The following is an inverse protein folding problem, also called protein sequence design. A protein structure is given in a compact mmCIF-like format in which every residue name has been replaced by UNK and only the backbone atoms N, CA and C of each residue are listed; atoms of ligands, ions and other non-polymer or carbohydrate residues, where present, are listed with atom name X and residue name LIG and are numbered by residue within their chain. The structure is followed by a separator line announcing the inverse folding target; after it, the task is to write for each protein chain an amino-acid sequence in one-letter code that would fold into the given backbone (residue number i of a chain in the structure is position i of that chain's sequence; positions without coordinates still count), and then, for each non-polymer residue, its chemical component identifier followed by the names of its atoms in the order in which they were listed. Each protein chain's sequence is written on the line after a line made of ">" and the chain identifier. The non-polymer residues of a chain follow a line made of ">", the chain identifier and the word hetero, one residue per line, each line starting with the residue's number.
data_IF_512445556923
#
_entry.id   IF_512445556923
#
_cell.length_a   1.000
_cell.length_b   1.000
_cell.length_c   1.000
_cell.angle_alpha   90.00
_cell.angle_beta   90.00
_cell.angle_gamma   90.00
#
_symmetry.space_group_name_H-M   'P 1'
#
loop_
_entity.id
_entity.type
_entity.pdbx_description
1 polymer ?
#
# COMPACT_ATOMS: atom_id res chain seq x y z
N UNK A 1 -0.59 -15.77 5.94
CA UNK A 1 -1.15 -14.11 5.62
C UNK A 1 -0.19 -13.23 5.07
N UNK A 2 -0.67 -12.62 4.18
CA UNK A 2 0.03 -11.57 3.39
C UNK A 2 -0.40 -9.89 3.71
N UNK A 3 0.38 -8.83 3.51
CA UNK A 3 0.09 -7.45 3.95
C UNK A 3 0.30 -6.72 2.80
N UNK A 4 -0.74 -6.10 2.80
CA UNK A 4 -0.95 -5.03 1.78
C UNK A 4 -0.63 -3.78 2.32
N UNK A 5 0.41 -3.18 1.73
CA UNK A 5 1.22 -1.70 2.03
C UNK A 5 0.77 -0.55 1.00
N UNK A 6 -0.08 0.49 1.48
CA UNK A 6 0.03 1.87 1.06
C UNK A 6 0.63 2.96 1.56
N UNK A 7 0.80 4.18 0.65
CA UNK A 7 1.48 5.44 0.98
C UNK A 7 0.40 5.46 1.72
N UNK A 8 1.42 6.29 2.94
CA UNK A 8 0.62 7.33 3.97
C UNK A 8 1.60 8.36 4.45
N UNK A 9 1.39 9.56 3.73
CA UNK A 9 2.06 10.69 3.77
C UNK A 9 2.19 11.39 4.96
N UNK A 10 2.86 10.98 5.93
CA UNK A 10 3.39 11.92 7.05
C UNK A 10 2.55 12.31 7.84
N UNK A 11 1.10 11.97 7.93
CA UNK A 11 0.11 12.30 8.93
C UNK A 11 -0.13 11.54 10.29
N UNK A 12 0.68 10.61 10.12
CA UNK A 12 1.46 10.09 11.87
C UNK A 12 2.49 10.34 12.25
N UNK A 13 2.71 9.91 13.13
CA UNK A 13 4.24 9.67 13.63
C UNK A 13 4.37 8.78 14.28
N UNK A 14 5.66 7.96 14.29
CA UNK A 14 5.64 7.03 15.49
C UNK A 14 5.96 7.29 16.52
N UNK A 15 6.70 6.47 17.75
CA UNK A 15 6.88 6.54 18.70
C UNK A 15 7.91 7.11 18.92
N UNK A 16 8.49 7.76 18.48
CA UNK A 16 10.25 8.08 17.30
C UNK A 16 10.28 9.57 16.99
N UNK A 17 8.96 9.84 17.06
CA UNK A 17 8.09 11.12 16.20
C UNK A 17 8.99 11.23 14.85
N UNK A 18 9.16 10.05 14.35
CA UNK A 18 9.17 9.85 12.56
C UNK A 18 8.38 9.93 11.78
N UNK A 19 7.87 10.64 10.89
CA UNK A 19 6.93 10.44 10.15
C UNK A 19 7.07 9.15 9.53
N UNK A 20 5.94 8.49 9.79
CA UNK A 20 4.97 7.44 9.01
C UNK A 20 4.49 8.20 7.60
N UNK A 21 5.13 6.63 6.65
CA UNK A 21 5.56 7.16 5.25
C UNK A 21 4.14 5.90 4.47
N UNK A 22 4.05 5.16 5.37
CA UNK A 22 3.34 3.78 4.63
C UNK A 22 2.28 3.59 5.97
N UNK A 23 1.19 3.05 5.56
CA UNK A 23 0.38 2.06 6.30
C UNK A 23 0.32 0.41 5.68
N UNK A 24 0.20 -0.31 6.50
CA UNK A 24 -0.01 -1.72 6.17
C UNK A 24 -1.30 -2.40 6.81
N UNK A 25 -2.13 -3.21 6.49
CA UNK A 25 -2.79 -3.87 6.36
C UNK A 25 -2.77 -5.79 6.22
N UNK A 26 -3.16 -6.50 7.29
CA UNK A 26 -3.17 -8.17 7.05
C UNK A 26 -4.15 -8.71 6.40
N UNK A 27 -4.23 -9.46 5.40
CA UNK A 27 -5.38 -10.32 4.70
C UNK A 27 -4.81 -12.25 4.60
N UNK A 28 -5.81 -12.38 4.74
CA UNK A 28 -5.78 -14.11 4.72
C UNK A 28 -5.21 -14.97 3.55
N UNK A 29 -4.90 -14.29 2.01
CA UNK A 29 -4.40 -14.58 0.83
C UNK A 29 -3.99 -13.80 0.25
N UNK A 30 -3.10 -13.59 -0.97
CA UNK A 30 -2.44 -12.48 -1.72
C UNK A 30 -3.75 -12.64 -2.87
N UNK A 31 -4.79 -13.61 -3.01
CA UNK A 31 -5.83 -12.95 -3.98
C UNK A 31 -7.19 -11.59 -3.37
N UNK A 32 -6.68 -12.08 -1.73
CA UNK A 32 -8.20 -11.15 -1.49
C UNK A 32 -7.08 -9.77 -1.49
N UNK A 33 -5.89 -9.84 -1.19
CA UNK A 33 -4.66 -8.18 -1.08
C UNK A 33 -4.85 -7.81 -2.41
N UNK A 34 -4.88 -8.63 -3.41
CA UNK A 34 -4.97 -8.23 -4.99
C UNK A 34 -6.12 -7.37 -5.30
N UNK A 35 -7.24 -8.00 -4.62
CA UNK A 35 -8.79 -7.29 -4.88
C UNK A 35 -8.85 -6.12 -4.46
N UNK A 36 -8.21 -5.85 -2.96
CA UNK A 36 -8.16 -4.53 -2.49
C UNK A 36 -7.25 -3.61 -3.36
N UNK A 37 -6.07 -4.16 -3.66
CA UNK A 37 -5.23 -3.18 -3.78
C UNK A 37 -5.70 -2.75 -5.71
N UNK A 38 -6.02 -3.86 -6.17
CA UNK A 38 -6.65 -3.48 -7.90
C UNK A 38 -8.02 -2.08 -7.44
N UNK A 39 -8.98 -2.71 -6.45
CA UNK A 39 -9.97 -1.09 -6.09
C UNK A 39 -9.17 -0.36 -5.72
N UNK A 40 -8.42 0.02 -5.13
CA UNK A 40 -7.92 1.18 -4.48
C UNK A 40 -7.23 1.66 -5.60
N UNK A 41 -6.25 0.96 -6.33
CA UNK A 41 -5.61 1.51 -7.51
C UNK A 41 -6.34 2.17 -8.70
N UNK A 42 -7.49 1.26 -8.91
CA UNK A 42 -8.70 2.54 -9.47
C UNK A 42 -9.50 3.67 -9.46
N UNK A 43 -9.63 3.56 -7.81
CA UNK A 43 -9.93 5.01 -7.22
C UNK A 43 -8.77 5.83 -8.01
N UNK A 44 -7.70 5.55 -7.01
CA UNK A 44 -6.04 6.79 -7.43
C UNK A 44 -6.11 6.79 -9.05
N UNK A 45 -6.28 6.09 -10.00
CA UNK A 45 -6.53 6.34 -11.38
C UNK A 45 -7.52 7.21 -11.97
N UNK A 46 -9.20 7.12 -11.45
CA UNK A 46 -9.84 8.10 -11.79
C UNK A 46 -9.94 9.21 -11.00
N UNK A 47 -9.24 9.50 -10.17
CA UNK A 47 -8.86 10.71 -9.72
C UNK A 47 -7.75 11.57 -9.40
N UNK A 48 -7.08 10.62 -10.45
CA UNK A 48 -5.54 11.15 -10.96
C UNK A 48 -4.56 11.83 -9.42
N UNK A 49 -4.95 10.77 -8.27
CA UNK A 49 -4.22 10.72 -6.76
C UNK A 49 -4.30 9.73 -6.60
N UNK A 50 -2.37 9.84 -6.30
CA UNK A 50 -1.99 8.38 -5.79
C UNK A 50 -1.13 8.65 -4.50
N UNK A 51 -1.67 9.58 -3.55
CA UNK A 51 -0.98 10.31 -2.46
C UNK A 51 -1.41 9.18 -1.35
N UNK A 52 -2.79 7.99 -1.57
CA UNK A 52 -2.77 6.82 -0.91
C UNK A 52 -2.48 5.78 -1.48
N UNK A 53 -1.77 5.51 -2.55
CA UNK A 53 -1.82 4.48 -3.29
C UNK A 53 -1.39 3.25 -2.84
N UNK A 54 -2.49 2.27 -2.96
CA UNK A 54 -1.23 0.88 -2.75
C UNK A 54 -0.12 0.62 -3.54
N UNK A 55 0.78 -0.08 -2.59
CA UNK A 55 2.36 0.34 -3.03
C UNK A 55 2.88 -1.41 -3.59
N UNK A 56 2.41 -2.40 -2.43
CA UNK A 56 3.10 -3.47 -2.65
C UNK A 56 1.95 -4.33 -1.57
N UNK A 57 2.17 -6.01 -1.85
CA UNK A 57 1.87 -7.13 -1.03
C UNK A 57 3.20 -7.99 -0.80
N UNK A 58 3.24 -7.82 0.59
CA UNK A 58 4.31 -8.53 1.06
C UNK A 58 4.20 -10.48 1.53
N UNK A 59 4.58 -10.95 1.64
CA UNK A 59 4.15 -12.48 2.98
C UNK A 59 5.05 -12.25 4.16
N UNK A 60 4.42 -12.51 4.82
CA UNK A 60 5.13 -12.79 6.45
C UNK A 60 6.49 -12.94 6.60
N UNK A 61 7.38 -13.36 5.74
CA UNK A 61 8.71 -13.29 5.40
C UNK A 61 9.18 -11.34 4.89
N UNK A 62 8.66 -10.97 4.42
CA UNK A 62 8.81 -9.61 3.90
C UNK A 62 9.20 -9.62 2.02
N UNK A 63 8.99 -11.14 1.76
CA UNK A 63 9.12 -11.01 0.42
C UNK A 63 8.24 -10.05 -0.31
N UNK A 64 8.76 -9.59 -1.57
CA UNK A 64 7.55 -9.01 -2.21
C UNK A 64 6.73 -10.04 -3.17
N UNK A 65 5.63 -10.23 -3.04
CA UNK A 65 4.54 -10.91 -4.01
C UNK A 65 3.77 -10.27 -5.07
N UNK A 66 3.76 -9.06 -5.33
CA UNK A 66 3.53 -7.83 -5.98
C UNK A 66 4.08 -6.58 -5.28
N UNK A 67 3.89 -5.68 -6.69
CA UNK A 67 4.40 -4.31 -6.20
C UNK A 67 3.19 -3.57 -7.41
N UNK A 68 2.91 -2.49 -6.91
CA UNK A 68 1.91 -1.67 -8.22
C UNK A 68 2.94 -0.74 -9.17
N UNK A 69 1.78 -0.47 -10.06
CA UNK A 69 2.31 -0.10 -11.53
C UNK A 69 1.98 1.57 -10.96
N UNK A 70 2.67 2.20 -10.46
CA UNK A 70 1.98 4.20 -10.00
C UNK A 70 3.19 4.91 -10.91
N UNK A 71 2.81 5.27 -11.52
CA UNK A 71 3.53 6.68 -12.60
C UNK A 71 4.84 7.44 -10.90
N UNK A 72 5.73 7.53 -11.52
CA UNK A 72 7.01 7.62 -10.85
C UNK A 72 6.60 9.54 -10.78
N UNK A 73 6.61 10.04 -9.65
CA UNK A 73 7.09 11.65 -9.87
C UNK A 73 5.46 12.54 -9.36
N UNK A 74 4.73 11.66 -8.60
CA UNK A 74 3.30 12.19 -8.49
C UNK A 74 2.85 11.62 -6.82
#
# INVERSE_FOLDING_TARGET
>A
MVYLYWRWPGTHTDADGRPVTERRAPYGSLSDARGQADHDLALCKASDDYAAAPLRVLDDGGRVLWEATIPAGR
#
